data_IF_284306985779
#
_entry.id   IF_284306985779
#
_cell.length_a   1.000
_cell.length_b   1.000
_cell.length_c   1.000
_cell.angle_alpha   90.00
_cell.angle_beta   90.00
_cell.angle_gamma   90.00
#
_symmetry.space_group_name_H-M   'P 1'
#
loop_
_entity.id
_entity.type
_entity.pdbx_description
1 polymer ?
#
# COMPACT_ATOMS: atom_id res chain seq x y z
N UNK A 1 6.26 3.52 -37.55
CA UNK A 1 6.75 2.81 -37.39
C UNK A 1 8.04 2.72 -36.53
N UNK A 2 9.27 3.61 -37.04
CA UNK A 2 10.78 3.59 -36.65
C UNK A 2 10.65 4.13 -35.15
N UNK A 3 9.72 5.37 -34.99
CA UNK A 3 9.97 6.13 -33.70
C UNK A 3 9.38 4.96 -32.80
N UNK A 4 8.69 3.91 -32.58
CA UNK A 4 8.15 3.17 -31.96
C UNK A 4 9.30 2.06 -31.54
N UNK A 5 9.86 1.34 -32.44
CA UNK A 5 10.71 0.35 -32.41
C UNK A 5 12.43 1.36 -31.38
N UNK A 6 12.73 2.19 -31.78
CA UNK A 6 13.51 3.23 -30.50
C UNK A 6 13.23 3.46 -29.62
N UNK A 7 11.62 3.78 -29.01
CA UNK A 7 11.72 3.95 -27.67
C UNK A 7 11.69 2.38 -26.70
N UNK A 8 10.88 1.07 -27.60
CA UNK A 8 11.21 -0.06 -27.01
C UNK A 8 12.40 -0.51 -26.90
N UNK A 9 13.14 -0.12 -27.69
CA UNK A 9 14.53 -0.79 -27.68
C UNK A 9 15.37 0.12 -26.52
N UNK A 10 15.24 1.50 -26.23
CA UNK A 10 15.22 2.23 -24.79
C UNK A 10 14.65 1.46 -23.52
N UNK A 11 13.71 1.23 -23.60
CA UNK A 11 12.87 0.72 -22.36
C UNK A 11 13.50 -0.71 -21.90
N UNK A 12 13.61 -1.81 -22.91
CA UNK A 12 14.59 -2.83 -23.55
C UNK A 12 16.24 -2.72 -22.61
N UNK A 13 16.46 -2.02 -23.18
CA UNK A 13 17.90 -1.26 -22.52
C UNK A 13 17.86 -0.89 -20.76
N UNK A 14 16.65 0.21 -20.83
CA UNK A 14 16.59 0.52 -19.00
C UNK A 14 16.33 -1.16 -18.38
N UNK A 15 15.66 -1.46 -18.43
CA UNK A 15 15.06 -3.14 -17.49
C UNK A 15 16.45 -3.60 -17.71
N UNK A 16 17.25 -4.20 -18.79
CA UNK A 16 18.73 -4.70 -18.99
C UNK A 16 19.74 -4.60 -17.95
N UNK A 17 19.91 -3.07 -18.67
CA UNK A 17 20.15 -1.96 -17.34
C UNK A 17 20.46 -2.50 -15.96
N UNK A 18 19.07 -2.29 -15.27
CA UNK A 18 18.86 -2.31 -14.06
C UNK A 18 19.12 -3.95 -13.54
N UNK A 19 18.85 -5.19 -14.38
CA UNK A 19 18.97 -6.14 -13.90
C UNK A 19 20.37 -6.88 -13.77
N UNK A 20 21.13 -5.97 -14.35
CA UNK A 20 22.79 -6.23 -14.81
C UNK A 20 23.34 -4.74 -13.62
N UNK A 21 23.01 -4.13 -12.99
CA UNK A 21 23.34 -3.64 -11.84
C UNK A 21 23.03 -4.23 -10.92
N UNK A 22 21.86 -4.85 -10.80
CA UNK A 22 21.42 -5.68 -9.89
C UNK A 22 22.37 -7.06 -9.37
N UNK A 23 22.83 -7.60 -10.34
CA UNK A 23 23.29 -8.50 -10.62
C UNK A 23 25.13 -8.34 -10.41
N UNK A 24 25.75 -7.15 -10.43
CA UNK A 24 27.11 -7.05 -10.36
C UNK A 24 26.79 -6.91 -9.01
N UNK A 25 25.77 -6.32 -8.08
CA UNK A 25 25.75 -5.64 -6.78
C UNK A 25 25.62 -6.75 -6.02
N UNK A 26 24.93 -7.92 -6.46
CA UNK A 26 24.06 -8.80 -5.46
C UNK A 26 25.67 -9.71 -5.56
N UNK A 27 26.23 -9.78 -6.83
CA UNK A 27 27.59 -10.81 -6.93
C UNK A 27 28.46 -10.18 -5.99
N UNK A 28 29.07 -9.27 -6.13
CA UNK A 28 30.45 -8.43 -6.08
C UNK A 28 30.42 -7.55 -4.74
N UNK A 29 29.46 -6.75 -4.44
CA UNK A 29 29.51 -5.83 -3.34
C UNK A 29 28.94 -6.09 -2.12
N UNK A 30 27.66 -6.35 -2.38
CA UNK A 30 26.59 -6.97 -1.31
C UNK A 30 26.35 -8.96 -1.02
N UNK A 31 27.32 -9.63 -1.00
CA UNK A 31 27.35 -10.71 -1.43
C UNK A 31 26.65 -11.39 0.05
N UNK A 32 25.58 -10.90 0.41
CA UNK A 32 24.49 -11.35 1.68
C UNK A 32 23.05 -12.40 1.37
N UNK A 33 22.86 -13.11 2.53
CA UNK A 33 21.54 -13.73 2.28
C UNK A 33 20.37 -12.72 1.86
N UNK A 34 20.28 -11.68 2.49
CA UNK A 34 19.52 -10.60 2.19
C UNK A 34 19.90 -10.02 1.00
N UNK A 35 20.39 -10.18 -0.08
CA UNK A 35 20.60 -9.40 -1.35
C UNK A 35 20.79 -10.65 -2.64
N UNK A 36 20.23 -11.27 -2.51
CA UNK A 36 20.04 -12.58 -3.55
C UNK A 36 20.11 -11.93 -4.94
N UNK A 37 21.57 -12.91 -5.78
CA UNK A 37 21.22 -12.54 -7.28
C UNK A 37 19.93 -13.47 -7.68
N UNK A 38 19.69 -12.01 -8.93
CA UNK A 38 18.52 -12.53 -9.56
C UNK A 38 18.47 -13.95 -10.34
N UNK A 39 19.06 -14.58 -10.99
CA UNK A 39 19.24 -15.86 -10.92
C UNK A 39 18.30 -16.85 -10.08
N UNK A 40 18.89 -16.56 -8.45
CA UNK A 40 18.47 -17.12 -7.40
C UNK A 40 16.86 -17.12 -7.31
N UNK A 41 16.54 -15.74 -7.42
CA UNK A 41 15.33 -15.65 -6.77
C UNK A 41 14.30 -16.01 -7.97
N UNK A 42 14.49 -15.87 -9.07
CA UNK A 42 13.23 -16.69 -10.14
C UNK A 42 13.61 -18.05 -9.90
N UNK A 43 14.99 -18.61 -9.43
CA UNK A 43 14.90 -20.09 -9.50
C UNK A 43 14.19 -20.62 -8.16
N UNK A 44 13.81 -20.17 -7.18
CA UNK A 44 13.36 -19.53 -6.12
C UNK A 44 11.90 -19.68 -6.02
N UNK A 45 11.62 -18.96 -7.16
CA UNK A 45 10.22 -18.46 -7.35
C UNK A 45 9.22 -19.38 -8.29
N UNK A 46 10.06 -19.94 -8.89
CA UNK A 46 10.07 -21.13 -10.12
C UNK A 46 9.50 -22.74 -8.93
N UNK A 47 10.11 -22.88 -7.85
CA UNK A 47 10.04 -23.78 -7.02
C UNK A 47 9.19 -23.65 -6.42
N UNK A 48 8.72 -22.77 -5.35
CA UNK A 48 7.56 -22.12 -4.56
C UNK A 48 6.25 -21.94 -5.69
N UNK A 49 6.39 -22.04 -7.02
CA UNK A 49 5.49 -21.80 -7.51
C UNK A 49 5.11 -23.58 -7.88
N UNK A 50 5.63 -24.46 -8.24
CA UNK A 50 5.61 -25.50 -8.74
C UNK A 50 5.19 -26.47 -7.55
N UNK A 51 5.82 -26.10 -6.07
CA UNK A 51 5.39 -27.11 -5.11
C UNK A 51 4.12 -26.32 -4.45
N UNK A 52 3.37 -25.50 -4.82
CA UNK A 52 2.08 -24.36 -4.44
C UNK A 52 1.99 -23.92 -3.40
N UNK A 53 3.35 -23.66 -2.70
CA UNK A 53 3.55 -23.13 -1.31
C UNK A 53 3.31 -21.27 -1.98
N UNK A 54 4.12 -20.62 -3.27
CA UNK A 54 3.76 -19.51 -3.12
C UNK A 54 2.01 -19.20 -3.22
N UNK A 55 1.21 -20.16 -4.25
CA UNK A 55 -0.17 -19.44 -4.35
C UNK A 55 -1.00 -19.50 -2.68
N UNK A 56 -0.20 -20.12 -1.74
CA UNK A 56 -0.91 -20.24 -0.62
C UNK A 56 -0.47 -18.86 0.11
N UNK A 57 0.15 -18.51 0.18
CA UNK A 57 1.55 -17.52 0.67
C UNK A 57 0.47 -15.84 -0.17
N UNK A 58 0.38 -16.26 -1.38
CA UNK A 58 -0.19 -14.89 -1.86
C UNK A 58 -1.81 -14.87 -1.36
N UNK A 59 -2.43 -16.55 -1.75
CA UNK A 59 -3.88 -16.69 -0.85
C UNK A 59 -3.99 -15.97 0.35
N UNK A 60 -3.19 -15.90 1.60
CA UNK A 60 -3.79 -15.69 2.94
C UNK A 60 -3.16 -14.18 2.82
N UNK A 61 -1.96 -13.34 1.94
CA UNK A 61 -1.38 -11.98 2.15
C UNK A 61 -2.83 -11.34 1.33
N UNK A 62 -3.28 -11.95 0.14
CA UNK A 62 -4.59 -10.82 -0.59
C UNK A 62 -5.80 -11.21 0.62
N UNK A 63 -6.18 -12.10 1.88
CA UNK A 63 -6.83 -12.35 2.29
C UNK A 63 -7.11 -10.86 3.20
N UNK A 64 -6.02 -10.90 4.03
CA UNK A 64 -5.06 -9.85 4.95
C UNK A 64 -5.17 -8.90 4.27
N UNK A 65 -5.00 -8.38 3.34
CA UNK A 65 -5.18 -7.41 3.07
C UNK A 65 -6.67 -6.82 2.46
N UNK A 66 -7.41 -7.80 2.14
CA UNK A 66 -8.63 -7.37 1.74
C UNK A 66 -9.09 -7.45 3.22
N UNK A 67 -9.46 -7.58 3.98
CA UNK A 67 -9.66 -7.74 5.36
C UNK A 67 -9.31 -6.04 5.89
N UNK A 68 -7.90 -6.14 5.95
CA UNK A 68 -7.64 -4.75 6.22
C UNK A 68 -8.61 -3.44 6.12
N UNK A 69 -8.34 -3.55 4.35
CA UNK A 69 -8.68 -2.93 3.69
C UNK A 69 -10.43 -2.58 3.80
N UNK A 70 -11.36 -3.28 3.75
CA UNK A 70 -12.59 -3.46 3.90
C UNK A 70 -13.05 -3.14 5.53
N UNK A 71 -12.32 -3.07 6.84
CA UNK A 71 -12.79 -2.75 7.65
C UNK A 71 -11.73 -1.18 7.65
N UNK A 72 -10.69 -1.14 7.21
CA UNK A 72 -10.05 0.59 6.93
C UNK A 72 -10.99 1.48 6.45
N UNK A 73 -11.74 0.96 5.29
CA UNK A 73 -12.77 1.97 4.35
C UNK A 73 -14.03 2.37 5.35
N UNK A 74 -14.89 1.35 5.76
CA UNK A 74 -15.66 1.22 6.45
C UNK A 74 -15.83 1.92 8.05
N UNK A 75 -14.84 2.48 8.31
CA UNK A 75 -14.20 3.41 9.34
C UNK A 75 -13.93 4.15 8.50
N UNK A 76 -12.76 4.67 7.80
CA UNK A 76 -12.83 5.92 7.59
C UNK A 76 -13.53 6.72 6.18
N UNK A 77 -14.58 6.01 5.60
CA UNK A 77 -15.74 6.93 5.04
C UNK A 77 -17.02 7.77 5.45
N UNK A 78 -16.82 6.88 6.68
CA UNK A 78 -18.07 7.85 7.41
C UNK A 78 -17.28 9.31 8.21
N UNK A 79 -16.11 9.29 8.44
CA UNK A 79 -15.68 10.08 9.41
C UNK A 79 -15.16 11.11 8.16
N UNK A 80 -14.70 10.18 6.86
CA UNK A 80 -14.28 11.36 5.65
C UNK A 80 -15.51 11.92 5.26
N UNK A 81 -17.20 11.44 4.98
CA UNK A 81 -17.71 12.26 4.61
C UNK A 81 -18.26 12.88 5.81
N UNK A 82 -18.25 13.03 7.15
CA UNK A 82 -18.29 13.73 8.12
C UNK A 82 -17.59 14.87 8.14
N UNK A 83 -16.23 14.98 7.91
CA UNK A 83 -14.96 15.93 7.92
C UNK A 83 -15.60 16.44 6.37
N UNK A 84 -15.56 16.08 5.52
CA UNK A 84 -16.00 17.45 4.45
C UNK A 84 -17.57 17.69 4.15
N UNK A 85 -18.67 17.09 4.96
CA UNK A 85 -19.69 17.84 5.28
C UNK A 85 -20.26 18.55 6.04
N UNK A 86 -19.61 18.31 7.58
CA UNK A 86 -19.62 19.43 8.92
C UNK A 86 -19.05 20.38 9.01
N UNK A 87 -18.24 21.64 9.04
CA UNK A 87 -17.18 22.64 9.48
C UNK A 87 -17.41 22.07 11.10
N UNK A 88 -17.88 21.98 11.82
CA UNK A 88 -17.18 21.66 12.96
C UNK A 88 -16.66 20.42 12.99
N UNK A 89 -17.09 19.53 12.57
CA UNK A 89 -16.42 17.96 12.97
C UNK A 89 -15.10 18.24 12.10
N UNK A 90 -15.07 19.11 10.92
CA UNK A 90 -13.92 19.17 10.32
C UNK A 90 -12.95 19.89 11.47
N UNK A 91 -13.40 20.98 11.81
CA UNK A 91 -12.42 21.62 12.93
C UNK A 91 -11.76 20.78 14.19
N UNK A 92 -12.88 20.13 14.14
CA UNK A 92 -12.51 18.76 15.65
C UNK A 92 -11.42 17.85 15.07
N UNK A 93 -11.90 17.45 14.12
CA UNK A 93 -11.16 16.05 13.89
C UNK A 93 -9.88 16.31 12.61
N UNK A 94 -9.44 17.06 12.06
CA UNK A 94 -9.11 17.34 10.81
C UNK A 94 -7.51 17.24 11.29
N UNK A 95 -7.30 18.21 12.66
CA UNK A 95 -5.92 18.09 13.27
C UNK A 95 -4.97 16.35 14.32
N UNK A 96 -6.16 15.77 14.33
CA UNK A 96 -5.83 13.96 15.05
C UNK A 96 -5.68 13.27 13.60
N UNK A 97 -6.15 13.68 12.19
CA UNK A 97 -6.18 13.06 11.41
C UNK A 97 -5.08 12.98 10.63
N UNK A 98 -4.30 14.39 10.56
CA UNK A 98 -3.08 15.04 10.08
C UNK A 98 -2.38 14.77 11.48
N UNK A 99 -2.29 14.38 12.34
CA UNK A 99 -1.09 14.15 13.50
C UNK A 99 -1.04 12.45 13.13
N UNK A 100 -2.18 12.01 13.11
CA UNK A 100 -2.07 10.11 13.35
C UNK A 100 -1.36 10.01 11.69
N UNK A 101 -1.94 10.35 10.78
CA UNK A 101 -1.67 10.17 9.30
C UNK A 101 0.04 10.17 9.46
N UNK A 102 0.91 11.17 9.85
CA UNK A 102 2.04 11.03 9.89
C UNK A 102 2.75 10.30 10.34
N UNK A 103 2.51 9.38 11.89
CA UNK A 103 3.04 7.54 11.81
C UNK A 103 2.90 7.04 11.35
N UNK A 104 4.46 6.49 10.98
CA UNK A 104 4.93 5.40 10.24
C UNK A 104 3.98 4.35 10.24
N UNK A 105 3.25 3.26 9.89
CA UNK A 105 2.53 2.15 10.24
C UNK A 105 3.56 1.57 10.85
N UNK A 106 5.18 1.87 10.14
CA UNK A 106 5.80 0.70 11.28
C UNK A 106 6.73 0.71 12.49
N UNK A 107 6.29 2.35 12.92
CA UNK A 107 6.88 2.59 14.10
C UNK A 107 5.53 1.92 15.30
N UNK A 108 4.15 1.50 14.43
CA UNK A 108 3.14 0.68 15.30
C UNK A 108 3.41 -0.42 15.38
N UNK A 109 4.73 -1.12 14.79
CA UNK A 109 4.29 -2.47 14.35
C UNK A 109 5.10 -3.20 15.63
N UNK A 110 5.47 -2.82 16.66
CA UNK A 110 6.07 -3.37 18.45
C UNK A 110 4.85 -3.24 19.12
N UNK A 111 3.68 -2.21 18.92
CA UNK A 111 2.66 -1.78 19.62
C UNK A 111 1.34 -2.55 19.22
N UNK A 112 1.12 -2.94 17.81
CA UNK A 112 0.62 -3.76 17.14
C UNK A 112 0.89 -5.17 17.59
N UNK A 113 2.07 -5.92 17.89
CA UNK A 113 2.43 -6.97 18.71
C UNK A 113 2.22 -7.55 19.85
N UNK A 114 2.53 -6.15 20.56
CA UNK A 114 1.81 -6.38 22.10
C UNK A 114 0.37 -6.46 22.24
N UNK A 115 0.02 -6.00 21.34
CA UNK A 115 -1.67 -5.49 21.54
C UNK A 115 -2.42 -6.72 20.98
N UNK A 116 -2.16 -7.13 20.07
CA UNK A 116 -2.50 -8.26 19.36
C UNK A 116 -2.14 -9.31 19.26
N UNK A 117 -0.61 -9.44 19.36
CA UNK A 117 0.34 -10.97 19.08
C UNK A 117 1.17 -10.94 18.12
N UNK A 118 2.02 -11.73 18.17
CA UNK A 118 2.63 -12.59 16.81
C UNK A 118 1.73 -13.02 15.96
N UNK A 119 0.77 -12.42 14.72
CA UNK A 119 0.09 -13.22 14.27
C UNK A 119 -0.60 -12.13 13.44
N UNK A 120 -2.24 -12.89 12.71
CA UNK A 120 -2.56 -12.07 11.37
C UNK A 120 -3.78 -10.55 11.99
N UNK A 121 -3.47 -10.75 13.44
CA UNK A 121 -4.51 -9.67 14.13
C UNK A 121 -3.29 -8.22 13.81
N UNK A 122 -2.32 -8.39 14.47
CA UNK A 122 -1.41 -7.10 14.35
C UNK A 122 -1.45 -6.58 12.85
N UNK A 123 -1.01 -7.62 12.03
CA UNK A 123 -0.98 -7.56 10.53
C UNK A 123 -2.36 -6.38 9.73
N UNK A 124 -3.77 -7.33 10.28
CA UNK A 124 -4.17 -6.97 9.66
C UNK A 124 -4.73 -5.15 10.69
N UNK A 125 -4.44 -4.88 11.57
CA UNK A 125 -4.47 -3.39 12.71
C UNK A 125 -3.49 -2.37 11.39
N UNK A 126 -1.92 -2.95 11.41
CA UNK A 126 -1.58 -2.28 10.59
C UNK A 126 -1.93 -1.89 9.17
N UNK A 127 -3.13 -2.74 8.48
CA UNK A 127 -3.40 -2.67 7.14
C UNK A 127 -4.73 -1.61 7.16
N UNK A 128 -5.54 -1.75 8.07
CA UNK A 128 -6.40 -0.52 8.65
C UNK A 128 -6.11 0.44 9.42
N UNK A 129 -4.83 0.24 10.45
CA UNK A 129 -4.58 1.71 10.40
C UNK A 129 -4.06 2.48 9.24
N UNK A 130 -3.54 2.11 8.51
CA UNK A 130 -2.76 2.89 6.59
C UNK A 130 -3.72 3.31 6.27
N UNK A 131 -5.18 2.40 5.68
CA UNK A 131 -6.11 2.54 4.98
C UNK A 131 -7.13 3.31 5.51
N UNK A 132 -7.47 3.76 7.25
CA UNK A 132 -8.32 4.48 7.51
C UNK A 132 -7.88 5.81 7.04
N UNK A 133 -7.03 6.18 7.38
CA UNK A 133 -6.71 7.79 7.00
C UNK A 133 -6.01 8.39 5.75
N UNK A 134 -6.17 7.24 4.47
CA UNK A 134 -6.36 7.51 2.99
C UNK A 134 -7.60 7.33 2.83
N UNK A 135 -8.35 6.64 3.41
CA UNK A 135 -9.94 6.59 2.83
C UNK A 135 -10.27 8.31 3.33
N UNK A 136 -10.17 8.33 4.41
CA UNK A 136 -10.71 9.90 5.33
C UNK A 136 -10.44 10.76 4.52
N UNK A 137 -9.00 10.79 3.79
CA UNK A 137 -8.62 12.67 3.58
C UNK A 137 -9.30 12.19 1.93
N UNK A 138 -9.08 11.23 1.39
CA UNK A 138 -9.97 11.08 -0.01
C UNK A 138 -11.41 11.14 -0.09
N UNK A 139 -12.14 10.32 0.81
CA UNK A 139 -13.25 10.84 1.19
C UNK A 139 -14.03 12.45 1.43
N UNK A 140 -13.43 12.96 2.28
CA UNK A 140 -13.35 14.62 3.03
C UNK A 140 -12.76 15.36 1.82
N UNK A 141 -11.66 14.93 0.72
CA UNK A 141 -11.44 16.19 -0.70
C UNK A 141 -12.35 15.91 -1.45
N UNK A 142 -13.32 14.72 -1.79
CA UNK A 142 -14.23 14.34 -2.90
C UNK A 142 -15.85 14.93 -2.71
N UNK A 143 -16.32 14.99 -1.06
CA UNK A 143 -16.78 15.54 -0.58
C UNK A 143 -16.53 17.29 -0.57
N UNK A 144 -15.77 17.90 -0.93
CA UNK A 144 -15.69 19.14 -0.91
C UNK A 144 -15.48 19.62 -1.52
N UNK A 145 -15.20 18.99 -2.67
CA UNK A 145 -14.94 19.00 -4.24
C UNK A 145 -16.60 19.16 -5.16
N UNK A 146 -17.34 18.60 -4.44
CA UNK A 146 -18.68 18.79 -4.92
C UNK A 146 -19.37 20.41 -5.25
N UNK A 147 -19.37 20.74 -6.42
CA UNK A 147 -20.02 21.98 -6.50
C UNK A 147 -21.08 22.47 -6.40
N UNK A 148 -20.90 23.54 -5.64
CA UNK A 148 -22.56 24.30 -5.05
C UNK A 148 -23.57 24.23 -5.80
N UNK A 149 -23.64 24.26 -6.63
CA UNK A 149 -24.66 24.25 -8.17
C UNK A 149 -25.41 22.98 -8.12
N UNK A 150 -24.83 21.82 -7.81
CA UNK A 150 -25.00 20.04 -7.51
C UNK A 150 -25.78 20.22 -6.01
N UNK A 151 -25.19 20.83 -4.99
CA UNK A 151 -25.81 21.26 -3.52
C UNK A 151 -27.33 21.16 -4.39
N UNK A 152 -27.41 22.58 -4.90
CA UNK A 152 -28.85 23.32 -5.19
C UNK A 152 -29.87 22.48 -5.43
N UNK A 153 -29.09 21.86 -6.85
CA UNK A 153 -29.97 21.21 -7.87
C UNK A 153 -30.87 19.95 -7.06
N UNK A 154 -29.83 19.20 -6.35
CA UNK A 154 -30.68 17.97 -5.50
C UNK A 154 -31.14 18.74 -4.13
N UNK A 155 -31.58 19.67 -3.99
CA UNK A 155 -32.44 19.83 -2.68
C UNK A 155 -34.10 20.68 -3.48
#
# INVERSE_FOLDING_TARGET
MFQTLGRLSGYVLGFASLFLVWHIASTYILSSVLFPQPAKVFATAIELTLDGTLGGHVGVSLGRIFAGFVCGSLIGIPIGLSIGSFGIVRRLLEPYTEFLRFIPATALITMAVIWFGIGEGSKIFLIIYTTVFIVIINTAAGVSAVAPNKIRAAR
#
